data_IF_718827759141
#
_entry.id   IF_718827759141
#
_cell.length_a   1.000
_cell.length_b   1.000
_cell.length_c   1.000
_cell.angle_alpha   90.00
_cell.angle_beta   90.00
_cell.angle_gamma   90.00
#
_symmetry.space_group_name_H-M   'P 1'
#
loop_
_entity.id
_entity.type
_entity.pdbx_description
1 polymer ?
#
# COMPACT_ATOMS: atom_id res chain seq x y z
N UNK A 1 -28.33 -18.67 -1.43
CA UNK A 1 -26.68 -18.66 -0.51
C UNK A 1 -26.49 -16.85 -0.40
N UNK A 2 -25.97 -16.94 -1.69
CA UNK A 2 -25.77 -15.32 -2.12
C UNK A 2 -26.20 -13.75 -1.53
N UNK A 3 -27.61 -13.95 -1.22
CA UNK A 3 -28.20 -13.07 -0.61
C UNK A 3 -27.50 -12.92 0.89
N UNK A 4 -27.61 -14.33 1.15
CA UNK A 4 -26.96 -13.93 3.01
C UNK A 4 -25.11 -13.76 3.00
N UNK A 5 -24.74 -13.68 1.96
CA UNK A 5 -23.20 -13.19 1.43
C UNK A 5 -23.36 -11.89 1.42
N UNK A 6 -24.19 -11.40 0.83
CA UNK A 6 -24.49 -9.70 0.41
C UNK A 6 -24.50 -9.18 1.90
N UNK A 7 -25.68 -9.59 2.21
CA UNK A 7 -26.19 -8.73 3.95
C UNK A 7 -24.89 -8.88 4.99
N UNK A 8 -24.37 -9.88 4.83
CA UNK A 8 -22.90 -10.09 5.72
C UNK A 8 -21.99 -9.40 5.60
N UNK A 9 -21.79 -9.30 4.23
CA UNK A 9 -20.55 -8.09 3.52
C UNK A 9 -20.96 -6.59 3.47
N UNK A 10 -22.08 -6.49 3.44
CA UNK A 10 -22.62 -5.08 4.32
C UNK A 10 -22.78 -4.81 5.40
N UNK A 11 -22.62 -5.97 5.85
CA UNK A 11 -22.99 -5.38 7.31
C UNK A 11 -21.14 -5.79 7.89
N UNK A 12 -20.60 -5.72 7.27
CA UNK A 12 -18.68 -5.82 7.99
C UNK A 12 -18.56 -4.74 7.12
N UNK A 13 -18.56 -3.86 5.90
CA UNK A 13 -18.12 -2.83 5.58
C UNK A 13 -18.89 -1.55 6.44
N UNK A 14 -19.83 -1.46 7.07
CA UNK A 14 -20.52 -0.47 7.71
C UNK A 14 -19.92 -0.62 9.67
N UNK A 15 -19.37 -2.17 9.78
CA UNK A 15 -18.19 -2.59 10.71
C UNK A 15 -17.20 -1.43 10.93
N UNK A 16 -16.86 -1.48 9.60
CA UNK A 16 -15.16 -0.99 9.01
C UNK A 16 -15.24 0.15 9.18
N UNK A 17 -16.27 0.69 8.43
CA UNK A 17 -16.48 2.36 8.53
C UNK A 17 -16.66 3.21 9.68
N UNK A 18 -17.48 2.04 10.91
CA UNK A 18 -17.65 2.68 12.23
C UNK A 18 -16.06 2.48 13.03
N UNK A 19 -15.55 1.44 12.54
CA UNK A 19 -13.88 1.69 13.49
C UNK A 19 -13.46 2.21 13.31
N UNK A 20 -13.32 2.26 11.84
CA UNK A 20 -12.29 3.92 10.92
C UNK A 20 -12.63 5.09 11.75
N UNK A 21 -13.93 5.60 11.65
CA UNK A 21 -14.02 6.65 12.54
C UNK A 21 -13.93 6.66 13.69
N UNK A 22 -14.33 5.83 14.22
CA UNK A 22 -14.02 5.76 15.84
C UNK A 22 -12.64 6.08 15.90
N UNK A 23 -11.59 5.47 15.49
CA UNK A 23 -9.77 5.54 15.61
C UNK A 23 -9.24 6.65 15.48
N UNK A 24 -10.30 7.36 13.91
CA UNK A 24 -9.93 8.96 13.68
C UNK A 24 -10.31 10.37 14.69
N UNK A 25 -11.58 9.41 14.89
CA UNK A 25 -11.83 10.63 16.34
C UNK A 25 -11.07 10.02 17.55
N UNK A 26 -10.80 8.73 18.44
CA UNK A 26 -9.88 9.10 19.44
C UNK A 26 -8.32 9.79 19.27
N UNK A 27 -7.59 9.33 17.87
CA UNK A 27 -6.19 10.36 17.49
C UNK A 27 -6.72 11.92 17.15
N UNK A 28 -7.74 12.46 16.86
CA UNK A 28 -8.44 13.69 17.09
C UNK A 28 -8.07 14.54 18.94
N UNK A 29 -8.88 13.69 19.34
CA UNK A 29 -9.78 13.45 21.10
C UNK A 29 -7.71 13.75 21.39
N UNK A 30 -6.81 12.43 21.35
CA UNK A 30 -5.50 12.51 22.06
C UNK A 30 -4.87 13.58 21.66
N UNK A 31 -5.08 14.26 20.51
CA UNK A 31 -4.05 15.40 20.10
C UNK A 31 -4.92 16.74 20.89
N UNK A 32 -6.21 16.77 20.59
CA UNK A 32 -6.75 17.61 21.85
C UNK A 32 -6.33 17.93 23.19
N UNK A 33 -6.35 16.92 23.78
CA UNK A 33 -5.96 16.63 25.16
C UNK A 33 -3.83 17.31 24.93
N UNK A 34 -3.44 17.48 24.07
CA UNK A 34 -1.77 17.97 24.32
C UNK A 34 -1.68 19.15 23.61
N UNK A 35 -2.74 19.50 22.84
CA UNK A 35 -2.43 21.24 22.25
C UNK A 35 -3.03 22.36 23.13
N UNK A 36 -2.11 23.19 23.48
CA UNK A 36 -2.36 24.25 24.47
C UNK A 36 -3.17 25.41 23.75
N UNK A 37 -3.20 25.40 22.47
CA UNK A 37 -3.60 26.69 21.52
C UNK A 37 -5.20 26.28 21.77
N UNK A 38 -5.55 27.25 22.25
CA UNK A 38 -7.42 27.09 22.17
C UNK A 38 -7.72 27.75 21.20
N UNK A 39 -7.47 28.08 19.88
CA UNK A 39 -8.42 27.73 18.49
C UNK A 39 -7.68 26.28 17.87
N UNK A 40 -7.07 25.69 17.95
CA UNK A 40 -6.80 24.35 17.94
C UNK A 40 -7.76 23.56 19.00
N UNK A 41 -8.00 23.61 19.49
CA UNK A 41 -8.78 23.06 20.32
C UNK A 41 -10.35 23.10 20.13
N UNK A 42 -10.53 24.39 20.07
CA UNK A 42 -12.14 25.25 19.54
C UNK A 42 -12.22 23.77 17.95
N UNK A 43 -11.40 23.75 17.25
CA UNK A 43 -11.73 23.17 15.92
C UNK A 43 -11.66 21.91 16.18
N UNK A 44 -9.99 21.27 17.00
CA UNK A 44 -10.83 19.63 17.56
C UNK A 44 -11.94 19.18 17.87
N UNK A 45 -12.61 19.95 18.80
CA UNK A 45 -13.72 19.86 19.38
C UNK A 45 -14.83 19.71 18.83
N UNK A 46 -15.38 20.78 17.54
CA UNK A 46 -15.77 20.77 16.58
C UNK A 46 -15.91 19.79 16.09
N UNK A 47 -15.28 19.09 15.80
CA UNK A 47 -14.99 17.84 15.01
C UNK A 47 -15.28 16.65 15.61
N UNK A 48 -14.94 16.32 16.67
CA UNK A 48 -15.36 15.16 17.73
C UNK A 48 -16.68 15.11 17.87
N UNK A 49 -17.42 16.90 17.96
CA UNK A 49 -18.64 16.81 18.29
C UNK A 49 -19.92 16.68 17.34
N UNK A 50 -18.92 17.02 15.78
CA UNK A 50 -19.67 16.51 14.41
C UNK A 50 -19.92 14.82 14.46
N UNK A 51 -18.44 13.99 14.51
CA UNK A 51 -19.07 12.59 14.23
C UNK A 51 -20.00 12.09 15.72
N UNK A 52 -19.78 12.52 16.94
CA UNK A 52 -20.93 12.13 18.16
C UNK A 52 -21.98 12.37 17.62
N UNK A 53 -22.48 13.59 17.44
CA UNK A 53 -23.98 13.63 16.27
C UNK A 53 -24.23 12.99 15.52
N UNK A 54 -23.85 12.52 14.34
CA UNK A 54 -23.78 11.87 12.96
C UNK A 54 -23.82 10.35 13.83
N UNK A 55 -23.30 9.52 14.84
CA UNK A 55 -23.31 8.78 15.20
C UNK A 55 -25.29 8.28 15.48
N UNK A 56 -26.49 9.18 15.84
CA UNK A 56 -26.78 9.01 16.54
C UNK A 56 -28.24 8.32 15.92
N UNK A 57 -28.19 7.38 15.16
CA UNK A 57 -29.75 6.89 14.65
C UNK A 57 -29.71 5.38 15.44
N UNK A 58 -28.88 4.71 15.81
CA UNK A 58 -29.27 3.36 16.48
C UNK A 58 -30.06 3.93 17.98
N UNK A 59 -30.90 3.12 18.30
CA UNK A 59 -31.70 3.11 19.67
C UNK A 59 -31.28 2.84 21.10
N UNK A 60 -30.03 2.30 20.83
CA UNK A 60 -29.28 1.50 22.05
C UNK A 60 -28.20 2.54 22.21
N UNK A 61 -27.68 3.96 21.89
CA UNK A 61 -26.64 4.07 22.05
C UNK A 61 -26.97 5.20 22.68
N UNK A 62 -28.84 5.79 22.23
CA UNK A 62 -29.45 6.71 22.50
C UNK A 62 -29.86 6.29 23.97
N UNK A 63 -29.79 5.55 24.85
CA UNK A 63 -30.18 5.47 25.94
C UNK A 63 -29.31 5.25 27.13
N UNK A 64 -28.37 4.64 26.58
CA UNK A 64 -26.69 4.85 27.51
C UNK A 64 -26.35 6.00 26.83
N UNK A 65 -26.22 7.25 26.07
CA UNK A 65 -26.30 8.61 25.86
C UNK A 65 -27.44 9.55 26.40
N UNK A 66 -28.62 9.02 26.90
CA UNK A 66 -29.86 10.01 27.09
C UNK A 66 -29.04 9.63 28.36
N UNK A 67 -28.70 8.53 29.43
CA UNK A 67 -28.16 8.35 30.57
C UNK A 67 -26.93 9.73 30.16
N UNK A 68 -25.96 9.31 29.66
CA UNK A 68 -24.74 10.19 29.72
C UNK A 68 -25.09 11.57 29.75
N UNK A 69 -26.13 11.92 28.69
CA UNK A 69 -26.33 13.23 28.74
C UNK A 69 -27.04 13.88 29.52
N UNK A 70 -27.77 13.35 30.45
CA UNK A 70 -28.61 13.70 31.87
C UNK A 70 -28.07 13.74 32.22
N UNK A 71 -26.71 12.89 32.94
CA UNK A 71 -25.88 12.93 33.92
C UNK A 71 -24.72 14.25 33.44
N UNK A 72 -24.37 14.51 32.19
CA UNK A 72 -23.48 15.65 31.70
C UNK A 72 -24.37 17.09 32.23
N UNK A 73 -25.82 16.90 31.91
CA UNK A 73 -26.06 18.34 31.96
C UNK A 73 -26.32 18.17 33.42
N UNK A 74 -26.61 17.19 34.36
CA UNK A 74 -26.67 17.39 35.63
C UNK A 74 -25.27 17.92 36.25
N UNK A 75 -24.36 17.30 35.66
CA UNK A 75 -22.88 18.12 36.28
C UNK A 75 -22.69 18.80 36.09
N UNK A 76 -22.98 19.20 34.65
CA UNK A 76 -23.02 20.86 34.11
C UNK A 76 -23.75 21.82 34.87
N UNK A 77 -25.46 21.63 35.07
CA UNK A 77 -26.21 22.27 35.97
C UNK A 77 -25.75 22.19 37.54
N UNK A 78 -25.27 21.42 38.17
CA UNK A 78 -24.75 21.09 39.11
C UNK A 78 -23.75 22.07 39.46
N UNK A 79 -22.63 22.19 38.32
CA UNK A 79 -21.42 22.91 38.58
C UNK A 79 -21.59 24.56 38.49
N UNK A 80 -22.93 24.51 37.62
CA UNK A 80 -23.46 25.77 37.10
C UNK A 80 -24.11 26.69 38.27
N UNK A 81 -24.98 25.92 39.27
CA UNK A 81 -25.59 26.33 40.60
C UNK A 81 -23.90 26.11 41.53
N UNK A 82 -23.12 25.46 41.96
CA UNK A 82 -22.07 25.65 42.53
C UNK A 82 -21.10 26.82 42.25
N UNK A 83 -21.13 27.26 41.09
CA UNK A 83 -20.67 28.34 40.67
C UNK A 83 -20.86 29.44 40.67
N UNK A 84 -22.41 29.73 40.40
CA UNK A 84 -23.55 30.89 41.09
C UNK A 84 -24.07 30.85 42.70
N UNK A 85 -23.55 30.11 43.43
CA UNK A 85 -23.75 30.29 44.67
C UNK A 85 -22.63 30.25 45.48
N UNK A 86 -21.38 30.01 45.11
CA UNK A 86 -19.74 30.07 46.05
C UNK A 86 -19.19 32.05 45.54
N UNK A 87 -19.19 32.56 45.44
CA UNK A 87 -18.45 33.63 45.56
C UNK A 87 -16.64 33.36 45.70
N UNK A 88 -16.63 32.44 46.07
CA UNK A 88 -15.31 32.03 46.65
C UNK A 88 -14.44 30.97 46.38
N UNK A 89 -14.05 30.74 45.10
CA UNK A 89 -13.02 29.52 45.39
C UNK A 89 -11.44 30.00 44.78
N UNK A 90 -10.51 29.95 45.54
CA UNK A 90 -9.26 30.24 45.13
C UNK A 90 -8.68 28.99 44.61
N UNK A 91 -7.69 29.15 43.16
CA UNK A 91 -7.83 28.37 41.64
C UNK A 91 -7.59 26.89 42.27
N UNK A 92 -6.97 26.60 43.25
CA UNK A 92 -7.00 25.37 43.87
C UNK A 92 -7.78 24.29 43.55
N UNK A 93 -8.89 24.58 44.16
CA UNK A 93 -9.70 23.23 44.35
C UNK A 93 -10.81 23.41 43.39
N UNK A 94 -10.66 24.10 42.15
CA UNK A 94 -11.28 24.19 40.76
C UNK A 94 -10.52 23.05 39.91
N UNK A 95 -8.82 22.77 40.02
CA UNK A 95 -8.44 21.91 39.43
C UNK A 95 -8.18 20.49 40.07
N UNK A 96 -8.92 20.49 41.57
CA UNK A 96 -9.07 19.54 42.03
C UNK A 96 -10.19 18.72 41.56
N UNK A 97 -11.55 19.40 41.51
CA UNK A 97 -12.17 18.87 40.59
C UNK A 97 -12.04 18.30 38.97
N UNK A 98 -11.65 19.06 38.48
CA UNK A 98 -11.41 18.63 36.98
C UNK A 98 -10.26 17.55 37.03
N UNK A 99 -9.18 17.56 38.16
CA UNK A 99 -8.54 16.38 37.85
C UNK A 99 -9.29 14.66 38.23
N UNK A 100 -10.27 14.69 39.12
CA UNK A 100 -11.01 13.80 39.87
C UNK A 100 -12.46 13.61 39.36
N UNK A 101 -12.48 14.34 37.95
CA UNK A 101 -13.37 14.15 36.76
C UNK A 101 -12.46 13.06 35.79
N UNK A 102 -11.72 13.73 35.15
CA UNK A 102 -10.70 13.39 34.59
C UNK A 102 -10.01 12.03 35.15
N UNK A 103 -9.92 11.51 36.53
CA UNK A 103 -9.36 10.23 36.48
C UNK A 103 -11.30 9.72 36.38
N UNK A 104 -12.55 9.39 36.85
CA UNK A 104 -13.19 8.99 37.11
C UNK A 104 -13.90 8.29 35.53
N UNK A 105 -13.60 9.42 34.28
CA UNK A 105 -14.14 9.21 33.02
C UNK A 105 -12.55 8.17 32.54
N UNK A 106 -11.24 8.57 33.25
CA UNK A 106 -10.26 7.53 32.70
C UNK A 106 -10.75 5.64 33.08
N UNK A 107 -11.11 5.91 34.32
CA UNK A 107 -11.42 4.68 34.77
C UNK A 107 -13.11 3.94 34.30
N UNK A 108 -14.03 4.79 33.99
CA UNK A 108 -14.57 4.22 33.12
C UNK A 108 -14.43 4.12 31.75
N UNK A 109 -13.90 4.45 30.91
CA UNK A 109 -13.55 4.09 29.57
C UNK A 109 -12.24 3.08 29.70
N UNK A 110 -11.42 2.67 30.58
CA UNK A 110 -10.43 1.72 31.01
C UNK A 110 -11.80 0.63 31.30
N UNK A 111 -12.99 0.64 31.96
CA UNK A 111 -13.98 -0.76 32.21
C UNK A 111 -14.34 -1.11 30.50
N UNK A 112 -15.13 -0.11 29.90
CA UNK A 112 -15.19 -0.48 28.33
C UNK A 112 -14.70 -1.14 27.91
N UNK A 113 -13.33 -0.16 27.32
CA UNK A 113 -12.05 -0.90 26.87
C UNK A 113 -11.82 -1.95 26.87
N UNK A 114 -11.96 -2.55 28.30
CA UNK A 114 -11.37 -4.36 28.76
C UNK A 114 -12.97 -4.81 28.30
N UNK A 115 -13.83 -4.82 28.59
CA UNK A 115 -15.13 -5.10 27.99
C UNK A 115 -15.19 -5.48 26.41
N UNK A 116 -14.86 -4.12 25.74
CA UNK A 116 -14.78 -4.53 23.95
C UNK A 116 -13.80 -5.24 23.25
N UNK A 117 -12.62 -5.56 24.42
CA UNK A 117 -11.30 -6.27 24.07
C UNK A 117 -11.43 -7.33 24.54
N UNK A 118 -12.53 -8.29 25.50
CA UNK A 118 -13.40 -9.23 25.28
C UNK A 118 -14.14 -9.56 24.43
N UNK A 119 -15.02 -8.83 23.77
CA UNK A 119 -15.70 -9.31 22.84
C UNK A 119 -15.02 -9.35 21.75
N UNK A 120 -14.11 -8.95 21.41
CA UNK A 120 -13.18 -8.89 20.02
C UNK A 120 -12.68 -10.05 20.36
N UNK A 121 -11.81 -10.46 21.09
CA UNK A 121 -11.04 -11.90 21.01
C UNK A 121 -12.06 -12.98 21.16
N UNK A 122 -13.31 -12.85 21.75
CA UNK A 122 -14.34 -13.53 21.46
C UNK A 122 -14.73 -13.95 20.41
N UNK A 123 -14.93 -12.78 19.10
CA UNK A 123 -15.15 -12.66 17.97
C UNK A 123 -13.77 -13.55 16.73
N UNK A 124 -12.93 -13.27 17.47
CA UNK A 124 -12.19 -13.71 16.94
C UNK A 124 -11.76 -15.29 16.83
N UNK A 125 -12.07 -15.86 18.53
CA UNK A 125 -11.99 -17.02 18.30
C UNK A 125 -13.16 -18.21 17.61
N UNK A 126 -13.97 -17.27 17.65
CA UNK A 126 -15.78 -17.77 16.21
C UNK A 126 -15.02 -17.66 14.82
N UNK A 127 -14.34 -16.72 14.28
CA UNK A 127 -13.84 -16.64 13.48
C UNK A 127 -12.83 -18.09 13.09
N UNK A 128 -12.10 -18.20 14.00
CA UNK A 128 -10.93 -19.24 13.88
C UNK A 128 -11.91 -20.53 13.91
N UNK A 129 -12.62 -20.87 14.88
CA UNK A 129 -13.80 -22.02 14.75
C UNK A 129 -14.35 -22.65 13.62
N UNK A 130 -14.81 -21.21 13.19
CA UNK A 130 -15.39 -21.10 11.66
C UNK A 130 -14.47 -21.88 10.29
N UNK A 131 -13.20 -21.19 10.33
CA UNK A 131 -12.55 -21.41 9.17
C UNK A 131 -11.50 -22.76 9.51
N UNK A 132 -11.67 -23.44 10.64
CA UNK A 132 -11.33 -24.89 10.75
C UNK A 132 -12.12 -25.76 10.32
N UNK A 133 -13.62 -25.43 10.28
CA UNK A 133 -14.99 -26.34 9.96
C UNK A 133 -14.90 -26.52 8.69
N UNK A 134 -14.83 -24.83 7.70
CA UNK A 134 -14.14 -24.93 5.95
C UNK A 134 -13.78 -25.79 5.62
N UNK A 135 -12.12 -26.09 6.28
CA UNK A 135 -11.21 -26.73 5.97
C UNK A 135 -11.58 -28.25 5.98
N UNK A 136 -12.01 -28.73 7.15
CA UNK A 136 -13.30 -30.01 7.05
C UNK A 136 -13.93 -29.88 5.91
N UNK A 137 -14.42 -29.62 5.59
CA UNK A 137 -15.68 -29.53 4.64
C UNK A 137 -15.02 -29.68 3.28
N UNK A 138 -13.55 -28.77 3.00
CA UNK A 138 -12.65 -28.51 1.85
C UNK A 138 -12.33 -30.37 1.83
N UNK A 139 -11.94 -30.92 2.79
CA UNK A 139 -10.84 -32.01 3.10
C UNK A 139 -11.97 -32.82 2.57
N UNK A 140 -13.40 -32.90 3.21
CA UNK A 140 -14.51 -33.92 2.69
C UNK A 140 -14.69 -33.93 1.14
N UNK A 141 -15.12 -32.30 0.56
CA UNK A 141 -15.06 -32.45 -0.47
C UNK A 141 -13.96 -33.24 -1.70
N UNK A 142 -12.82 -32.63 -0.84
CA UNK A 142 -11.38 -33.33 -1.82
C UNK A 142 -11.62 -34.96 -2.40
N UNK A 143 -11.86 -35.75 -0.44
CA UNK A 143 -12.30 -36.90 -0.76
C UNK A 143 -13.14 -37.79 -1.31
N UNK A 144 -14.39 -36.79 -1.87
CA UNK A 144 -15.07 -37.25 -2.49
C UNK A 144 -14.74 -37.29 -3.84
N UNK A 145 -14.37 -36.05 -4.77
CA UNK A 145 -13.52 -35.74 -5.94
C UNK A 145 -13.18 -37.34 -6.26
N UNK A 146 -11.96 -37.68 -5.25
CA UNK A 146 -11.24 -38.63 -5.32
C UNK A 146 -11.68 -40.15 -5.76
N UNK A 147 -13.25 -40.25 -5.05
CA UNK A 147 -13.99 -42.00 -5.00
C UNK A 147 -14.38 -41.75 -6.49
N UNK A 148 -14.75 -40.43 -6.91
CA UNK A 148 -15.73 -40.30 -8.35
C UNK A 148 -14.62 -40.58 -9.63
N UNK A 149 -13.29 -39.71 -9.38
CA UNK A 149 -12.56 -39.84 -10.04
C UNK A 149 -12.03 -41.08 -10.40
N UNK A 150 -11.81 -42.21 -9.48
CA UNK A 150 -11.27 -43.75 -9.46
C UNK A 150 -12.53 -44.49 -10.28
N UNK A 151 -13.50 -44.39 -10.06
CA UNK A 151 -15.03 -44.87 -10.82
C UNK A 151 -14.64 -44.73 -12.38
N UNK A 152 -14.38 -43.32 -12.45
CA UNK A 152 -14.14 -43.02 -14.17
C UNK A 152 -13.01 -43.09 -14.67
N UNK A 153 -11.98 -43.43 -13.66
CA UNK A 153 -10.49 -44.66 -14.41
C UNK A 153 -11.14 -45.81 -15.16
N UNK A 154 -11.97 -46.76 -13.98
CA UNK A 154 -12.22 -47.99 -14.01
C UNK A 154 -13.07 -48.23 -15.41
N UNK A 155 -14.51 -46.91 -16.11
CA UNK A 155 -14.95 -47.13 -17.09
C UNK A 155 -13.86 -47.48 -18.13
N UNK A 156 -12.74 -46.24 -18.22
CA UNK A 156 -12.29 -45.51 -19.27
C UNK A 156 -11.21 -46.98 -19.68
N UNK A 157 -10.50 -47.88 -18.98
CA UNK A 157 -9.43 -48.33 -18.85
C UNK A 157 -10.28 -49.63 -19.84
N UNK A 158 -11.51 -50.03 -19.72
CA UNK A 158 -11.87 -51.27 -20.15
C UNK A 158 -12.28 -51.06 -22.01
N UNK A 159 -12.18 -49.64 -22.27
CA UNK A 159 -12.07 -49.00 -23.89
C UNK A 159 -11.36 -48.90 -24.62
N UNK A 160 -9.89 -48.94 -23.50
CA UNK A 160 -8.73 -48.65 -24.74
C UNK A 160 -7.57 -49.57 -25.23
N UNK A 161 -8.27 -50.89 -24.82
CA UNK A 161 -7.62 -52.32 -25.12
C UNK A 161 -7.78 -52.95 -26.87
N UNK A 162 -8.18 -51.84 -27.58
CA UNK A 162 -8.64 -52.41 -28.94
C UNK A 162 -7.52 -50.52 -30.09
N UNK A 163 -7.20 -51.14 -30.64
CA UNK A 163 -6.01 -50.36 -31.90
C UNK A 163 -4.73 -50.06 -31.56
N UNK A 164 -3.98 -50.81 -31.58
CA UNK A 164 -2.32 -50.74 -32.07
C UNK A 164 -2.34 -50.37 -33.98
N UNK A 165 -1.92 -49.44 -34.35
CA UNK A 165 -0.85 -49.43 -35.39
C UNK A 165 -0.02 -47.96 -35.11
N UNK A 166 1.19 -48.34 -35.68
CA UNK A 166 2.35 -47.87 -35.32
C UNK A 166 2.84 -46.96 -36.72
N UNK A 167 3.68 -46.34 -37.33
CA UNK A 167 3.90 -45.08 -37.47
C UNK A 167 4.61 -44.54 -39.13
N UNK A 168 4.26 -43.51 -39.26
CA UNK A 168 5.19 -43.30 -40.58
C UNK A 168 6.10 -41.95 -40.34
N UNK A 169 7.67 -42.31 -40.64
CA UNK A 169 8.51 -41.16 -40.39
C UNK A 169 8.17 -40.53 -41.52
N UNK A 170 8.59 -39.11 -42.06
CA UNK A 170 8.56 -38.64 -43.21
C UNK A 170 10.17 -37.60 -42.92
N UNK A 171 11.41 -37.95 -43.02
CA UNK A 171 12.25 -36.82 -43.09
C UNK A 171 12.00 -35.81 -44.50
N UNK A 172 12.93 -34.35 -44.14
CA UNK A 172 12.92 -33.49 -44.98
C UNK A 172 13.38 -31.87 -44.56
N UNK A 173 15.05 -32.15 -45.01
CA UNK A 173 15.69 -31.12 -45.47
C UNK A 173 15.71 -29.44 -44.70
N UNK A 174 17.31 -29.50 -44.46
CA UNK A 174 18.09 -28.32 -44.62
C UNK A 174 17.91 -27.37 -45.50
N UNK A 175 18.12 -26.24 -45.10
CA UNK A 175 18.44 -25.04 -46.02
C UNK A 175 19.64 -23.99 -45.56
N UNK A 176 20.56 -23.59 -45.75
CA UNK A 176 21.50 -22.27 -45.41
C UNK A 176 20.94 -21.13 -45.69
N UNK A 177 21.44 -20.08 -44.77
CA UNK A 177 22.05 -19.25 -45.35
C UNK A 177 23.38 -18.77 -44.29
N UNK A 178 24.66 -18.05 -45.33
CA UNK A 178 25.39 -17.33 -44.70
C UNK A 178 25.62 -15.48 -44.96
N UNK A 179 26.08 -15.01 -44.60
CA UNK A 179 26.99 -14.16 -44.64
C UNK A 179 25.91 -12.61 -43.50
N UNK A 180 26.98 -11.87 -42.88
CA UNK A 180 27.77 -11.20 -42.65
C UNK A 180 27.67 -9.63 -43.91
N UNK A 181 27.51 -8.49 -43.16
CA UNK A 181 28.04 -7.43 -43.25
C UNK A 181 28.36 -6.08 -42.11
N UNK A 182 29.88 -6.23 -41.75
CA UNK A 182 30.44 -5.11 -40.77
C UNK A 182 30.49 -4.03 -41.17
N UNK A 183 30.06 -2.99 -40.21
CA UNK A 183 30.72 -1.25 -40.56
C UNK A 183 30.97 -0.87 -39.30
N UNK A 184 32.43 -1.16 -39.50
CA UNK A 184 33.01 -0.42 -38.39
C UNK A 184 32.61 1.49 -38.46
N UNK A 185 32.32 2.28 -37.47
CA UNK A 185 32.27 3.59 -37.56
C UNK A 185 33.46 4.04 -36.23
N UNK A 186 34.18 4.59 -36.90
CA UNK A 186 35.15 5.09 -35.62
C UNK A 186 34.50 6.84 -34.83
N UNK A 187 35.22 6.65 -33.79
CA UNK A 187 35.38 7.99 -32.75
C UNK A 187 34.97 9.01 -33.54
N UNK A 188 34.63 9.76 -32.19
CA UNK A 188 34.69 11.47 -32.13
C UNK A 188 34.06 11.65 -30.58
N UNK A 189 35.48 11.05 -29.59
CA UNK A 189 34.89 11.27 -28.12
C UNK A 189 35.68 12.39 -27.27
N UNK A 190 34.63 13.22 -26.80
CA UNK A 190 35.51 14.56 -26.65
C UNK A 190 36.01 14.27 -25.07
N UNK A 191 37.07 14.24 -24.73
CA UNK A 191 37.73 14.00 -23.78
C UNK A 191 37.43 15.04 -22.78
N UNK A 192 36.78 14.57 -21.66
CA UNK A 192 36.62 15.49 -20.20
C UNK A 192 36.83 15.01 -18.84
N UNK A 193 37.92 15.34 -19.13
CA UNK A 193 39.11 14.93 -17.66
C UNK A 193 38.39 15.66 -16.81
N UNK A 194 37.76 15.32 -15.60
CA UNK A 194 37.23 16.28 -14.57
C UNK A 194 37.47 15.02 -13.65
N UNK A 195 38.08 14.94 -12.31
CA UNK A 195 38.51 15.00 -11.08
C UNK A 195 37.96 13.64 -10.60
N UNK A 196 39.34 12.85 -10.85
CA UNK A 196 39.06 11.43 -9.87
C UNK A 196 40.04 12.09 -8.57
N UNK A 197 39.20 12.33 -7.68
CA UNK A 197 39.98 12.03 -6.77
C UNK A 197 39.34 11.04 -5.70
N UNK A 198 40.21 9.98 -5.62
CA UNK A 198 39.90 8.77 -5.47
C UNK A 198 39.65 8.19 -3.38
N UNK A 199 38.20 9.00 -3.36
CA UNK A 199 37.70 8.78 -1.92
C UNK A 199 36.89 7.55 -1.98
N UNK A 200 37.49 6.03 -2.35
CA UNK A 200 36.38 5.16 -2.55
C UNK A 200 36.00 4.52 -1.38
N UNK A 201 34.85 5.67 -0.47
CA UNK A 201 34.14 5.13 0.64
C UNK A 201 33.49 4.26 0.17
N UNK A 202 33.96 3.30 0.55
CA UNK A 202 32.86 1.95 0.10
C UNK A 202 31.20 1.80 0.95
N UNK A 203 30.40 2.78 0.26
CA UNK A 203 29.48 2.38 0.50
C UNK A 203 28.76 1.45 0.27
N UNK A 204 28.00 0.67 1.95
CA UNK A 204 27.36 -0.35 1.95
C UNK A 204 26.35 -0.07 0.53
N UNK A 205 25.57 -1.45 0.13
CA UNK A 205 24.53 -0.77 -1.16
C UNK A 205 23.32 -0.98 -0.61
N UNK A 206 22.88 0.46 -0.94
CA UNK A 206 21.52 1.38 -0.54
C UNK A 206 20.96 0.19 -1.07
N UNK A 207 19.84 -0.31 -0.88
CA UNK A 207 18.81 -0.96 -1.65
C UNK A 207 18.86 -1.52 -2.62
N UNK A 208 19.91 -2.62 -2.68
CA UNK A 208 20.08 -3.21 -3.79
C UNK A 208 21.10 -2.59 -5.36
N UNK A 209 21.70 -1.47 -4.89
CA UNK A 209 21.94 -0.67 -5.69
C UNK A 209 23.29 -0.78 -6.06
N UNK A 210 24.09 -0.49 -7.11
CA UNK A 210 25.80 -0.72 -7.53
C UNK A 210 25.71 1.17 -7.25
N UNK A 211 27.47 1.22 -6.94
CA UNK A 211 27.86 2.25 -6.85
C UNK A 211 27.46 3.44 -8.47
N UNK A 212 27.62 2.66 -9.81
CA UNK A 212 27.28 2.80 -10.91
C UNK A 212 25.73 3.33 -10.99
N UNK A 213 24.83 2.77 -10.96
CA UNK A 213 23.82 2.61 -10.62
C UNK A 213 23.00 3.72 -9.75
N UNK A 214 23.67 4.10 -8.63
CA UNK A 214 23.47 5.32 -7.87
C UNK A 214 24.27 6.33 -8.51
N UNK A 215 25.36 6.72 -8.86
CA UNK A 215 25.66 7.59 -9.56
C UNK A 215 24.43 8.30 -11.05
N UNK A 216 24.03 7.00 -11.80
CA UNK A 216 23.62 7.24 -13.15
C UNK A 216 22.30 7.94 -12.56
N UNK A 217 21.83 7.58 -11.51
CA UNK A 217 20.25 8.04 -11.28
C UNK A 217 20.19 9.37 -10.73
N UNK A 218 21.21 9.89 -10.04
CA UNK A 218 21.83 10.90 -9.20
C UNK A 218 21.88 12.00 -10.09
N UNK A 219 22.35 11.37 -11.77
CA UNK A 219 22.97 12.24 -12.15
C UNK A 219 21.62 12.64 -13.27
N UNK A 220 20.88 11.38 -13.62
CA UNK A 220 19.52 11.73 -14.17
C UNK A 220 18.57 12.76 -13.74
N UNK A 221 18.33 12.47 -12.08
CA UNK A 221 17.73 13.73 -11.25
C UNK A 221 18.14 14.88 -10.95
N UNK A 222 19.48 14.82 -10.94
CA UNK A 222 20.10 16.01 -10.17
C UNK A 222 19.36 16.30 -9.06
N UNK A 223 19.78 14.74 -8.23
CA UNK A 223 19.14 14.72 -6.59
C UNK A 223 19.96 13.92 -6.35
N UNK A 224 20.82 13.59 -4.94
CA UNK A 224 21.44 12.81 -4.02
C UNK A 224 20.34 11.92 -3.59
N UNK A 225 20.38 10.34 -3.68
CA UNK A 225 19.47 9.46 -3.06
C UNK A 225 20.40 9.17 -1.21
N UNK A 226 19.09 9.44 -0.79
CA UNK A 226 19.66 9.72 0.73
C UNK A 226 18.78 8.56 1.78
N UNK A 227 17.90 8.51 1.75
CA UNK A 227 16.85 7.78 2.76
C UNK A 227 16.18 6.89 2.36
N UNK A 228 15.79 5.34 2.67
CA UNK A 228 14.71 4.48 2.44
C UNK A 228 13.38 4.72 2.78
N UNK A 229 12.34 5.27 2.38
CA UNK A 229 11.12 5.44 2.81
C UNK A 229 10.57 3.86 2.97
N UNK A 230 10.62 2.91 1.84
CA UNK A 230 10.13 1.81 1.94
C UNK A 230 10.65 0.76 1.43
N UNK A 231 10.89 -0.42 1.92
CA UNK A 231 11.43 -1.54 1.40
C UNK A 231 10.70 -2.58 1.53
N UNK A 232 9.75 -3.20 0.24
CA UNK A 232 8.89 -4.33 0.08
C UNK A 232 9.44 -5.60 0.99
N UNK A 233 11.05 -5.80 0.89
CA UNK A 233 11.69 -7.17 1.99
C UNK A 233 11.16 -6.99 2.87
N UNK A 234 11.04 -5.81 3.88
CA UNK A 234 11.07 -5.76 5.02
C UNK A 234 9.80 -4.96 6.04
N UNK A 235 8.91 -4.21 4.77
CA UNK A 235 7.58 -3.27 4.93
C UNK A 235 6.54 -4.49 3.91
N UNK A 236 5.61 -4.11 4.83
CA UNK A 236 4.09 -4.79 4.62
C UNK A 236 3.68 -3.98 3.24
N UNK A 237 2.79 -4.79 2.35
CA UNK A 237 2.45 -4.27 1.19
C UNK A 237 0.77 -4.51 0.93
N UNK A 238 0.63 -5.29 1.55
CA UNK A 238 -0.38 -6.64 1.80
C UNK A 238 -2.10 -5.36 1.45
N UNK A 239 -2.99 -6.48 1.43
CA UNK A 239 -4.35 -5.29 1.31
C UNK A 239 -4.81 -4.95 2.68
N UNK A 240 -5.45 -4.02 3.06
CA UNK A 240 -5.44 -3.17 3.74
C UNK A 240 -4.65 -2.87 5.02
N UNK A 241 -3.41 -3.04 4.24
CA UNK A 241 -1.96 -2.96 5.04
C UNK A 241 -2.24 -0.99 4.35
N UNK A 242 -1.66 0.02 5.55
CA UNK A 242 -1.87 1.49 5.55
C UNK A 242 0.06 1.61 5.51
N UNK A 243 0.80 0.90 5.58
CA UNK A 243 2.53 0.68 5.83
C UNK A 243 3.07 1.98 4.27
N UNK A 244 2.67 1.26 3.24
CA UNK A 244 3.44 1.88 2.05
C UNK A 244 2.74 3.43 1.67
N UNK A 245 1.24 3.29 1.85
CA UNK A 245 0.69 5.19 1.71
C UNK A 245 1.71 5.59 3.00
N UNK A 246 1.64 5.11 4.38
CA UNK A 246 2.13 5.95 5.40
C UNK A 246 3.83 6.88 5.09
N UNK A 247 4.06 5.71 4.35
CA UNK A 247 5.71 5.97 4.22
C UNK A 247 6.39 6.77 2.95
N UNK A 248 5.08 6.93 2.03
CA UNK A 248 5.45 7.74 1.01
C UNK A 248 4.91 9.30 0.79
N UNK A 249 3.26 9.43 1.46
CA UNK A 249 2.25 10.45 1.15
C UNK A 249 3.31 11.95 2.38
N UNK A 250 3.14 12.93 1.66
CA UNK A 250 4.08 13.71 2.28
C UNK A 250 5.02 14.25 1.44
N UNK A 251 5.99 13.31 1.04
CA UNK A 251 7.49 13.19 0.41
C UNK A 251 6.88 13.87 -1.10
N UNK A 252 8.31 13.80 -1.79
CA UNK A 252 8.68 14.50 -3.02
C UNK A 252 10.36 14.05 -3.02
N UNK A 253 10.24 14.17 -4.28
CA UNK A 253 11.74 13.61 -4.99
C UNK A 253 11.95 12.25 -4.83
N UNK A 254 10.55 11.38 -5.48
CA UNK A 254 10.90 10.43 -4.70
C UNK A 254 11.34 9.10 -6.01
N UNK A 255 12.30 8.34 -5.67
CA UNK A 255 12.74 7.72 -6.83
C UNK A 255 12.30 5.82 -6.25
N UNK A 256 11.85 5.44 -6.85
CA UNK A 256 11.40 3.77 -6.62
C UNK A 256 12.49 3.09 -7.80
N UNK A 257 12.85 1.91 -7.01
CA UNK A 257 13.61 0.79 -7.61
C UNK A 257 12.95 -0.44 -7.41
N UNK A 258 13.19 -0.52 -9.17
CA UNK A 258 12.57 -2.51 -8.97
C UNK A 258 12.87 -3.67 -9.21
N UNK A 259 13.43 -4.44 -8.48
CA UNK A 259 13.82 -5.95 -9.24
C UNK A 259 12.94 -6.85 -9.43
N UNK A 260 12.75 -7.68 -10.82
CA UNK A 260 12.00 -8.20 -10.81
C UNK A 260 12.11 -9.70 -10.59
N UNK A 261 11.78 -10.74 -10.71
CA UNK A 261 12.01 -11.96 -10.57
C UNK A 261 12.77 -12.73 -11.63
N UNK A 262 13.28 -11.89 -12.65
CA UNK A 262 13.44 -12.59 -13.99
C UNK A 262 15.03 -11.75 -13.84
N UNK A 263 15.28 -11.04 -12.74
CA UNK A 263 16.90 -10.28 -12.67
C UNK A 263 16.74 -8.17 -13.31
N UNK A 264 15.49 -8.22 -14.03
CA UNK A 264 15.53 -7.56 -14.80
C UNK A 264 15.07 -5.81 -13.35
N UNK A 265 16.48 -4.52 -13.57
CA UNK A 265 16.49 -3.43 -12.57
C UNK A 265 15.30 -2.65 -13.31
N UNK A 266 14.15 -1.62 -13.18
CA UNK A 266 13.89 -0.62 -13.39
C UNK A 266 13.49 0.38 -12.28
N UNK A 267 12.58 1.18 -13.19
CA UNK A 267 11.85 2.42 -11.81
C UNK A 267 11.41 3.59 -12.83
N UNK A 268 10.87 4.17 -11.88
CA UNK A 268 10.61 5.91 -11.83
C UNK A 268 10.82 6.58 -10.83
N UNK A 269 10.90 8.14 -11.34
CA UNK A 269 11.32 9.59 -10.30
C UNK A 269 10.17 10.35 -10.67
N UNK A 270 9.90 11.05 -9.30
CA UNK A 270 8.76 12.23 -9.05
C UNK A 270 9.11 12.77 -8.63
N UNK A 271 9.38 14.07 -9.29
CA UNK A 271 10.05 15.34 -8.26
C UNK A 271 8.90 16.21 -7.48
N UNK A 272 7.37 15.92 -8.04
CA UNK A 272 6.24 16.35 -6.61
C UNK A 272 6.37 15.65 -6.08
N UNK A 273 5.17 16.11 -5.28
CA UNK A 273 4.81 15.89 -3.63
C UNK A 273 3.64 15.16 -3.89
N UNK A 274 3.96 13.61 -3.15
CA UNK A 274 2.33 12.83 -2.86
C UNK A 274 1.56 13.52 -1.96
N UNK A 275 0.71 13.94 -2.20
CA UNK A 275 -0.65 14.70 -1.54
C UNK A 275 -1.59 13.80 -0.77
N UNK A 276 -1.37 12.84 -1.42
CA UNK A 276 -2.22 11.49 -0.96
C UNK A 276 -2.69 10.26 -1.62
N UNK A 277 -4.06 9.39 -0.95
CA UNK A 277 -3.93 8.45 -1.69
C UNK A 277 -5.19 8.63 -2.68
N UNK A 278 -4.85 7.43 -3.57
CA UNK A 278 -5.87 7.74 -5.04
C UNK A 278 -6.15 8.71 -5.71
N UNK A 279 -5.03 9.94 -5.44
CA UNK A 279 -4.82 10.91 -6.44
C UNK A 279 -3.88 10.96 -7.30
N UNK A 280 -4.13 11.28 -8.66
CA UNK A 280 -3.08 11.16 -9.63
C UNK A 280 -2.43 12.68 -8.90
N UNK A 281 -0.96 12.74 -8.91
CA UNK A 281 0.05 13.53 -9.20
C UNK A 281 0.41 13.80 -10.42
N UNK A 282 0.44 14.95 -10.98
CA UNK A 282 1.13 15.58 -12.05
C UNK A 282 2.35 15.90 -12.09
N UNK A 283 3.19 15.56 -12.69
CA UNK A 283 4.61 15.93 -12.88
C UNK A 283 4.89 15.69 -14.55
N UNK A 284 5.60 16.54 -14.91
CA UNK A 284 5.93 16.98 -16.61
C UNK A 284 7.39 16.53 -16.38
N UNK A 285 8.13 16.35 -15.50
CA UNK A 285 9.44 16.18 -15.52
C UNK A 285 10.02 14.77 -15.02
N UNK A 286 8.83 13.73 -14.20
CA UNK A 286 8.86 12.17 -14.30
C UNK A 286 9.20 11.56 -15.75
N UNK A 287 10.43 10.72 -14.92
CA UNK A 287 10.75 9.69 -15.75
C UNK A 287 10.41 7.96 -15.25
N UNK A 288 10.52 7.33 -16.02
CA UNK A 288 10.68 5.77 -15.86
C UNK A 288 12.21 5.47 -16.55
N UNK A 289 13.04 4.47 -15.94
CA UNK A 289 14.05 4.23 -16.68
C UNK A 289 14.08 2.98 -16.43
N UNK A 290 15.51 1.70 -16.73
CA UNK A 290 15.57 0.73 -16.87
C UNK A 290 17.22 0.56 -16.26
N UNK A 291 17.84 0.03 -15.55
CA UNK A 291 19.31 0.12 -15.47
C UNK A 291 20.07 -1.45 -16.22
N UNK A 292 18.83 -2.30 -15.80
CA UNK A 292 19.49 -3.66 -16.13
C UNK A 292 17.94 -4.56 -17.02
N UNK A 293 18.23 -4.91 -17.89
CA UNK A 293 16.75 -5.80 -18.68
C UNK A 293 17.38 -7.12 -19.71
N UNK A 294 18.28 -7.72 -18.79
CA UNK A 294 18.85 -9.42 -19.49
C UNK A 294 19.43 -8.79 -20.50
N UNK A 295 20.31 -8.03 -21.12
CA UNK A 295 20.45 -7.77 -22.30
C UNK A 295 20.09 -7.43 -23.46
N UNK A 296 18.52 -7.06 -22.95
CA UNK A 296 17.67 -6.14 -24.44
C UNK A 296 18.49 -5.09 -24.38
N UNK A 297 18.36 -4.37 -23.88
CA UNK A 297 19.08 -3.26 -24.17
C UNK A 297 20.57 -2.93 -23.37
N UNK A 298 21.26 -1.94 -24.22
CA UNK A 298 22.80 -1.53 -23.98
C UNK A 298 23.09 -0.26 -22.70
N UNK A 299 23.17 -0.77 -21.64
CA UNK A 299 23.27 -0.11 -20.97
C UNK A 299 21.85 0.52 -19.73
N UNK A 300 22.06 1.66 -19.09
CA UNK A 300 21.13 2.43 -18.69
C UNK A 300 20.27 3.05 -19.31
N UNK A 301 19.24 3.45 -19.15
CA UNK A 301 18.64 4.15 -20.27
C UNK A 301 17.01 4.76 -19.27
N UNK A 302 17.17 6.54 -19.70
CA UNK A 302 15.91 7.39 -19.03
C UNK A 302 14.99 7.56 -19.62
N UNK A 303 13.53 7.15 -19.68
CA UNK A 303 12.52 7.45 -20.75
C UNK A 303 11.87 8.84 -19.83
N UNK A 304 11.76 9.73 -20.38
CA UNK A 304 10.67 10.59 -20.35
C UNK A 304 9.32 10.30 -20.20
N UNK A 305 9.00 10.38 -19.16
CA UNK A 305 7.50 11.17 -19.46
C UNK A 305 6.68 11.82 -20.45
N UNK A 306 5.80 11.73 -21.75
CA UNK A 306 5.03 12.42 -22.66
C UNK A 306 4.31 13.35 -21.68
N UNK A 307 4.86 14.71 -22.39
CA UNK A 307 3.97 15.90 -21.57
C UNK A 307 2.04 15.79 -21.52
N UNK A 308 1.69 14.87 -22.51
CA UNK A 308 -0.23 14.82 -22.55
C UNK A 308 -0.26 13.65 -21.72
N UNK A 309 0.81 13.12 -21.03
CA UNK A 309 0.60 12.20 -19.64
C UNK A 309 0.88 12.52 -18.69
N UNK A 310 1.60 14.09 -18.10
CA UNK A 310 2.17 14.38 -16.89
C UNK A 310 1.43 14.28 -15.51
N UNK A 311 -0.15 14.45 -15.99
CA UNK A 311 -1.27 13.92 -15.20
C UNK A 311 -1.44 12.62 -14.56
N UNK A 312 -0.75 11.96 -15.01
CA UNK A 312 -0.49 10.67 -14.59
C UNK A 312 0.96 10.11 -13.86
N UNK A 313 1.64 10.62 -13.31
CA UNK A 313 2.75 11.01 -13.28
C UNK A 313 2.76 10.04 -12.16
N UNK A 314 2.35 9.85 -11.05
CA UNK A 314 2.09 8.82 -9.47
C UNK A 314 0.77 9.36 -9.25
N UNK A 315 0.30 7.58 -8.88
CA UNK A 315 -0.68 7.37 -7.74
C UNK A 315 -0.40 6.45 -6.97
N UNK A 316 -0.72 6.63 -5.71
CA UNK A 316 -0.40 6.15 -4.40
C UNK A 316 -2.12 5.23 -4.64
N UNK A 317 -2.15 3.98 -4.48
CA UNK A 317 -3.49 3.22 -4.01
C UNK A 317 -3.91 3.69 -2.97
N UNK A 318 -5.15 3.66 -2.61
CA UNK A 318 -5.80 3.40 -1.35
C UNK A 318 -5.73 1.85 -0.34
N UNK A 319 -5.67 2.44 0.89
CA UNK A 319 -5.90 0.93 1.55
C UNK A 319 -6.92 -0.33 1.44
N UNK A 320 -7.91 0.09 1.00
CA UNK A 320 -9.42 -0.19 0.67
C UNK A 320 -9.39 -0.16 -1.21
N UNK A 321 -8.75 -0.01 -2.30
CA UNK A 321 -8.53 0.20 -3.71
C UNK A 321 -8.86 -1.44 -3.84
N UNK A 322 -10.02 -1.49 -4.52
CA UNK A 322 -11.38 -2.84 -4.88
C UNK A 322 -10.54 -3.09 -6.09
N UNK A 323 -9.45 -2.86 -6.53
CA UNK A 323 -8.56 -3.09 -8.02
C UNK A 323 -7.35 -3.54 -7.26
N UNK A 324 -7.01 -3.69 -6.01
CA UNK A 324 -5.75 -3.59 -4.70
C UNK A 324 -4.25 -3.08 -5.38
N UNK A 325 -4.14 -1.75 -6.44
CA UNK A 325 -3.21 -1.24 -6.51
C UNK A 325 -2.34 -0.63 -5.74
N UNK A 326 -1.47 -0.92 -5.52
CA UNK A 326 -0.45 -0.22 -5.04
C UNK A 326 -0.18 1.23 -5.15
N UNK A 327 0.84 1.32 -6.19
CA UNK A 327 0.78 2.59 -7.18
C UNK A 327 1.26 1.84 -8.12
N UNK A 328 1.02 3.42 -9.15
CA UNK A 328 1.77 3.63 -10.42
C UNK A 328 2.66 4.52 -10.14
N UNK A 329 3.96 4.69 -11.12
CA UNK A 329 4.73 5.61 -11.29
C UNK A 329 5.16 5.66 -12.74
N UNK A 330 5.80 7.27 -13.11
CA UNK A 330 5.89 7.45 -14.77
C UNK A 330 4.51 7.40 -15.23
N UNK A 331 3.13 7.13 -14.81
CA UNK A 331 2.22 6.65 -15.95
C UNK A 331 2.55 5.25 -16.58
N UNK A 332 4.32 4.43 -16.70
CA UNK A 332 4.47 3.54 -17.15
C UNK A 332 4.43 2.32 -16.10
N UNK A 333 4.63 2.11 -15.20
CA UNK A 333 4.60 1.02 -14.07
C UNK A 333 3.96 1.05 -13.11
N UNK A 334 3.09 -0.30 -12.88
CA UNK A 334 2.07 -0.37 -12.03
C UNK A 334 3.01 -1.37 -11.21
N UNK A 335 2.07 -0.94 -9.50
CA UNK A 335 2.51 -2.13 -9.02
C UNK A 335 1.16 -2.03 -8.14
N UNK A 336 0.68 -3.74 -7.48
CA UNK A 336 -0.23 -4.47 -6.91
C UNK A 336 0.51 -4.63 -5.52
N UNK A 337 -1.01 -5.05 -4.79
CA UNK A 337 -0.47 -5.69 -2.94
C UNK A 337 -0.56 -6.87 -3.56
N UNK A 338 0.65 -7.26 -1.99
CA UNK A 338 1.61 -8.53 -1.87
C UNK A 338 0.15 -9.11 -2.11
N UNK A 339 0.40 -10.17 -2.76
CA UNK A 339 -0.59 -11.36 -3.31
C UNK A 339 -1.60 -11.19 -3.99
N UNK A 340 -1.57 -10.13 -5.04
CA UNK A 340 -2.45 -9.97 -6.05
C UNK A 340 -1.52 -10.49 -7.09
N UNK A 341 -2.33 -10.18 -8.59
CA UNK A 341 -1.27 -10.88 -9.62
C UNK A 341 -1.66 -8.83 -10.16
N UNK A 342 -1.36 -8.72 -11.22
CA UNK A 342 -0.96 -7.64 -12.22
C UNK A 342 -0.02 -6.74 -12.24
N UNK A 343 0.92 -6.72 -11.84
CA UNK A 343 2.59 -5.90 -11.91
C UNK A 343 2.43 -5.34 -13.35
N UNK A 344 2.33 -4.72 -14.02
CA UNK A 344 2.25 -4.08 -15.09
C UNK A 344 3.08 -3.27 -15.89
N UNK A 345 3.87 -2.74 -17.31
CA UNK A 345 4.61 -1.88 -17.54
C UNK A 345 3.79 -1.63 -18.88
N UNK A 346 3.54 -0.39 -19.43
CA UNK A 346 3.36 0.33 -20.29
C UNK A 346 4.00 1.41 -20.98
N UNK A 347 4.33 0.98 -22.18
CA UNK A 347 5.55 1.40 -22.65
C UNK A 347 5.07 2.95 -23.47
N UNK A 348 3.26 2.94 -23.97
CA UNK A 348 2.84 3.53 -24.82
C UNK A 348 2.62 5.56 -24.09
N UNK A 349 3.23 5.51 -23.06
CA UNK A 349 3.74 7.05 -22.53
C UNK A 349 4.69 7.79 -22.37
N UNK A 350 5.95 6.82 -22.79
CA UNK A 350 7.21 7.19 -22.92
C UNK A 350 7.57 7.53 -24.23
N UNK A 351 8.83 8.29 -23.99
CA UNK A 351 9.35 9.29 -24.70
C UNK A 351 10.04 8.17 -25.30
N UNK A 352 10.60 7.71 -26.61
CA UNK A 352 11.61 6.93 -27.08
C UNK A 352 12.03 5.42 -26.50
N UNK A 353 10.89 4.83 -26.16
CA UNK A 353 11.09 3.80 -25.45
C UNK A 353 11.30 2.74 -26.07
N UNK A 354 12.24 1.88 -25.95
CA UNK A 354 12.25 0.56 -26.26
C UNK A 354 11.13 -0.45 -25.96
N UNK A 355 10.76 -1.45 -27.01
CA UNK A 355 9.75 -2.51 -26.69
C UNK A 355 10.45 -3.03 -25.19
N UNK A 356 9.80 -3.86 -24.61
CA UNK A 356 10.40 -4.52 -23.22
C UNK A 356 11.23 -4.25 -22.61
N UNK A 357 11.70 -2.88 -22.87
CA UNK A 357 12.89 -2.38 -21.92
C UNK A 357 12.66 -2.33 -20.35
N UNK A 358 11.45 -2.69 -19.73
CA UNK A 358 11.53 -3.05 -18.69
C UNK A 358 11.17 -4.23 -18.06
N UNK A 359 10.31 -4.84 -18.37
CA UNK A 359 9.93 -6.51 -18.46
C UNK A 359 9.86 -7.08 -20.03
N UNK A 360 9.74 -8.65 -19.71
CA UNK A 360 9.56 -9.47 -20.67
C UNK A 360 7.76 -9.77 -21.14
N UNK A 361 7.52 -8.25 -21.95
CA UNK A 361 6.14 -8.10 -22.27
C UNK A 361 5.20 -6.65 -21.12
N UNK A 362 4.75 -7.08 -21.02
CA UNK A 362 3.44 -6.08 -20.10
C UNK A 362 3.11 -6.16 -18.66
N UNK A 363 3.99 -7.29 -18.60
CA UNK A 363 3.37 -8.07 -16.89
C UNK A 363 4.74 -8.10 -16.55
N UNK A 364 5.17 -8.67 -14.94
CA UNK A 364 6.22 -8.66 -14.50
C UNK A 364 6.23 -9.08 -13.14
N UNK A 365 6.76 -9.69 -12.26
CA UNK A 365 6.53 -10.43 -10.92
C UNK A 365 7.93 -9.78 -9.90
N UNK A 366 7.36 -8.39 -9.22
CA UNK A 366 8.16 -7.91 -8.24
C UNK A 366 9.02 -8.95 -7.31
N UNK A 367 10.62 -9.18 -7.30
CA UNK A 367 11.22 -10.04 -6.17
C UNK A 367 11.50 -8.75 -5.17
N UNK A 368 11.88 -7.76 -5.53
CA UNK A 368 12.01 -6.26 -4.15
C UNK A 368 11.63 -5.33 -5.29
N UNK A 369 11.33 -4.08 -4.47
CA UNK A 369 11.35 -2.60 -4.73
C UNK A 369 11.36 -2.04 -3.38
N UNK A 370 12.15 -0.79 -3.53
CA UNK A 370 12.47 0.07 -2.86
C UNK A 370 12.52 1.52 -3.39
N UNK A 371 12.00 2.46 -2.09
CA UNK A 371 11.60 3.75 -2.22
C UNK A 371 12.47 4.37 -1.68
N UNK A 372 13.44 5.58 -2.31
CA UNK A 372 13.77 6.58 -1.55
C UNK A 372 13.60 8.02 -1.43
N UNK A 373 13.54 8.32 -0.66
CA UNK A 373 13.91 9.95 -0.73
C UNK A 373 15.07 10.80 -1.20
N UNK A 374 14.92 11.56 -2.34
CA UNK A 374 15.86 11.98 -2.76
C UNK A 374 16.65 13.54 -1.93
N UNK A 375 17.77 14.21 -2.13
CA UNK A 375 17.68 15.50 -1.77
C UNK A 375 18.46 16.42 -2.96
N UNK A 376 18.31 17.65 -2.77
CA UNK A 376 19.28 18.27 -3.86
C UNK A 376 20.88 18.26 -3.33
N UNK A 377 21.24 17.89 -4.76
CA UNK A 377 23.15 17.02 -4.68
C UNK A 377 24.08 17.75 -4.34
#
# INVERSE_FOLDING_TARGET
MDEIFKQLHQQLEEVERRVFLFLNTQEKYETLKKTNNKVEQCILAKSVFAYLNETKSERQLKNTFLTFSNNVEKVCQTLCDILDKTDFWGDGVFFDVINKLSEFENEKAKGEKMELMGRITQLESNHIAKMREFDELKRSRDQMTRRDGVECKMVKETNHMMIIEEPLKVDGNAINEKNTTDVAMEEDVRDVSLLDSDDEMKKTPIGNLSGDEIRQLELWSNKRINTVLFDSYKDDYSQGSPTFRMSVVGHKDILVVIEDTDGNKFGGFLYNEITGPDVWIQDKNSFAFSLFSNGRIDGQQKYKLMDKYSQYAFRCGSDIDKRHRLFYISGAIGIMKRGFEGDCCFYNKLENVVDNSFCSGNTFHPKRFVVFQCVDL
#
